data_IF_495207915889
#
_entry.id   IF_495207915889
#
_cell.length_a   1.000
_cell.length_b   1.000
_cell.length_c   1.000
_cell.angle_alpha   90.00
_cell.angle_beta   90.00
_cell.angle_gamma   90.00
#
_symmetry.space_group_name_H-M   'P 1'
#
loop_
_entity.id
_entity.type
_entity.pdbx_description
1 polymer ?
#
# COMPACT_ATOMS: atom_id res chain seq x y z
N UNK A 1 -20.95 -17.39 -5.44
CA UNK A 1 -20.22 -16.84 -5.35
C UNK A 1 -19.17 -17.36 -6.27
N UNK A 2 -18.54 -16.26 -7.02
CA UNK A 2 -17.30 -16.82 -7.34
C UNK A 2 -15.95 -17.76 -6.64
N UNK A 3 -15.60 -18.31 -6.61
CA UNK A 3 -14.42 -18.45 -5.25
C UNK A 3 -13.32 -17.92 -6.02
N UNK A 4 -12.73 -17.59 -7.47
CA UNK A 4 -11.38 -17.12 -7.79
C UNK A 4 -11.56 -15.51 -7.44
N UNK A 5 -12.78 -14.99 -7.55
CA UNK A 5 -13.20 -13.67 -7.37
C UNK A 5 -12.89 -13.23 -5.68
N UNK A 6 -13.13 -13.97 -4.74
CA UNK A 6 -12.38 -14.45 -3.24
C UNK A 6 -11.59 -13.73 -2.92
N UNK A 7 -10.54 -14.98 -3.85
CA UNK A 7 -9.32 -15.28 -3.26
C UNK A 7 -8.29 -14.21 -3.79
N UNK A 8 -9.09 -13.46 -4.85
CA UNK A 8 -8.43 -12.27 -5.41
C UNK A 8 -8.68 -11.10 -5.05
N UNK A 9 -9.90 -11.35 -3.76
CA UNK A 9 -10.24 -9.82 -2.98
C UNK A 9 -9.35 -10.23 -1.29
N UNK A 10 -9.54 -11.35 -1.19
CA UNK A 10 -8.45 -11.68 0.12
C UNK A 10 -6.74 -11.35 -0.24
N UNK A 11 -6.47 -11.51 -1.65
CA UNK A 11 -5.29 -11.52 -1.65
C UNK A 11 -4.68 -9.77 -1.63
N UNK A 12 -5.82 -9.11 -2.18
CA UNK A 12 -6.10 -7.55 -1.64
C UNK A 12 -6.03 -7.45 -0.42
N UNK A 13 -6.83 -7.76 0.10
CA UNK A 13 -7.01 -7.25 1.59
C UNK A 13 -6.00 -7.38 2.45
N UNK A 14 -4.79 -8.56 1.97
CA UNK A 14 -3.83 -9.12 2.89
C UNK A 14 -2.79 -8.09 2.31
N UNK A 15 -2.65 -7.55 1.38
CA UNK A 15 -1.94 -6.38 1.04
C UNK A 15 -1.90 -5.16 1.39
N UNK A 16 -3.33 -4.78 1.45
CA UNK A 16 -3.99 -3.41 1.61
C UNK A 16 -3.34 -3.03 3.10
N UNK A 17 -4.23 -4.33 3.73
CA UNK A 17 -4.48 -3.63 5.15
C UNK A 17 -3.70 -4.59 6.34
N UNK A 18 -3.00 -3.68 7.43
CA UNK A 18 -2.38 -4.27 8.13
C UNK A 18 -3.16 -5.09 9.15
N UNK A 19 -2.73 -6.48 9.56
CA UNK A 19 -3.56 -7.52 10.38
C UNK A 19 -3.74 -6.81 11.88
N UNK A 20 -4.89 -7.05 12.54
CA UNK A 20 -4.42 -7.03 14.05
C UNK A 20 -3.30 -7.92 14.54
N UNK A 21 -2.21 -7.57 15.80
CA UNK A 21 -1.34 -8.32 16.49
C UNK A 21 -0.67 -7.57 17.25
N UNK A 22 0.00 -8.25 18.00
CA UNK A 22 1.42 -7.90 18.66
C UNK A 22 2.14 -7.46 17.97
N UNK A 23 2.52 -7.37 16.97
CA UNK A 23 4.25 -6.68 15.63
C UNK A 23 3.09 -6.88 14.61
N UNK A 24 1.95 -6.26 13.87
CA UNK A 24 1.91 -6.32 12.93
C UNK A 24 2.61 -5.71 11.86
N UNK A 25 3.20 -6.17 10.44
CA UNK A 25 4.16 -5.39 9.43
C UNK A 25 2.72 -4.40 8.79
N UNK A 26 3.42 -2.95 8.61
CA UNK A 26 2.57 -1.98 7.87
C UNK A 26 2.29 -2.46 6.49
N UNK A 27 1.07 -2.40 6.12
CA UNK A 27 0.46 -2.99 4.64
C UNK A 27 0.59 -1.37 3.84
N UNK A 28 0.21 -1.50 2.74
CA UNK A 28 0.43 -0.28 1.88
C UNK A 28 -0.35 0.84 2.01
N UNK A 29 -1.77 0.94 3.12
CA UNK A 29 -2.26 1.63 3.51
C UNK A 29 -1.35 3.15 4.66
N UNK A 30 -0.90 1.84 5.87
CA UNK A 30 -0.27 2.62 6.87
C UNK A 30 0.81 3.16 6.35
N UNK A 31 2.10 2.82 5.15
CA UNK A 31 2.67 3.03 4.70
C UNK A 31 2.17 5.10 3.94
N UNK A 32 1.48 4.52 3.34
CA UNK A 32 0.86 5.85 2.96
C UNK A 32 0.89 6.78 3.63
N UNK A 33 -0.17 6.65 4.81
CA UNK A 33 0.00 7.34 6.15
C UNK A 33 0.97 7.47 6.60
N UNK A 34 1.50 6.93 6.57
CA UNK A 34 2.97 7.11 7.17
C UNK A 34 3.75 8.46 6.63
N UNK A 35 3.65 8.00 4.92
CA UNK A 35 4.72 9.50 3.95
C UNK A 35 3.75 10.47 4.42
N UNK A 36 2.10 10.42 3.83
CA UNK A 36 1.62 11.57 4.46
C UNK A 36 2.15 12.57 5.62
N UNK A 37 2.30 11.56 6.51
CA UNK A 37 2.50 12.51 7.86
C UNK A 37 3.66 12.82 7.75
N UNK A 38 5.07 12.55 7.24
CA UNK A 38 5.79 13.22 7.14
C UNK A 38 6.04 14.35 6.32
N UNK A 39 5.23 13.92 5.26
CA UNK A 39 5.33 15.60 4.33
C UNK A 39 4.62 16.17 4.96
N UNK A 40 3.49 16.30 5.63
CA UNK A 40 2.27 17.10 6.13
C UNK A 40 3.00 17.65 7.28
N UNK A 41 3.85 17.64 7.79
CA UNK A 41 4.05 18.21 9.04
C UNK A 41 5.55 19.10 8.87
N UNK A 42 6.33 18.80 7.85
CA UNK A 42 7.47 19.22 7.20
C UNK A 42 7.55 20.64 7.13
N UNK A 43 7.80 21.70 8.09
CA UNK A 43 7.98 22.90 7.63
C UNK A 43 8.75 23.52 6.07
N UNK A 44 9.84 22.37 6.10
CA UNK A 44 10.81 22.23 5.11
C UNK A 44 10.31 21.23 3.63
N UNK A 45 10.79 21.20 2.57
CA UNK A 45 10.60 20.18 1.31
C UNK A 45 10.96 19.29 1.71
N UNK A 46 10.44 18.11 1.55
CA UNK A 46 10.68 16.85 1.81
C UNK A 46 12.48 16.44 1.19
N UNK A 47 12.79 15.16 1.83
CA UNK A 47 14.10 14.93 1.46
C UNK A 47 14.16 14.23 0.43
N UNK A 48 14.81 13.62 -0.31
CA UNK A 48 15.09 12.78 -1.28
C UNK A 48 14.22 11.33 -0.80
N UNK A 49 14.63 10.92 0.26
CA UNK A 49 14.00 9.94 0.64
C UNK A 49 12.70 9.54 0.47
N UNK A 50 12.38 11.16 1.19
CA UNK A 50 10.27 10.87 0.70
C UNK A 50 10.20 10.71 -0.65
N UNK A 51 10.85 11.31 -1.92
CA UNK A 51 10.64 11.38 -2.88
C UNK A 51 10.60 9.88 -3.52
N UNK A 52 11.21 9.01 -3.49
CA UNK A 52 11.56 7.91 -3.66
C UNK A 52 10.96 7.01 -3.06
N UNK A 53 10.41 6.90 -2.03
CA UNK A 53 9.88 6.64 -1.09
C UNK A 53 8.23 6.18 -1.64
N UNK A 54 8.09 7.62 -2.33
CA UNK A 54 6.48 7.75 -2.46
C UNK A 54 6.75 7.07 -4.08
N UNK A 55 7.61 7.04 -5.27
CA UNK A 55 7.79 6.03 -6.39
C UNK A 55 7.79 4.94 -6.05
N UNK A 56 8.43 4.44 -4.96
CA UNK A 56 7.94 2.93 -4.45
C UNK A 56 6.71 2.53 -4.18
N UNK A 57 6.20 3.43 -3.58
CA UNK A 57 4.29 3.76 -3.43
C UNK A 57 3.61 2.84 -4.52
N UNK A 58 4.16 4.07 -5.64
CA UNK A 58 3.37 3.75 -6.79
C UNK A 58 4.00 2.75 -7.43
N UNK A 59 4.80 2.24 -8.11
CA UNK A 59 4.89 0.95 -8.56
C UNK A 59 3.88 -0.04 -7.96
N UNK A 60 4.58 -0.55 -6.74
CA UNK A 60 3.40 -1.50 -5.34
C UNK A 60 2.16 -1.10 -5.83
N UNK A 61 1.34 -0.06 -5.71
CA UNK A 61 -0.07 0.26 -6.58
C UNK A 61 -0.35 -0.19 -7.69
N UNK A 62 0.65 0.25 -8.52
CA UNK A 62 0.36 -0.29 -10.35
C UNK A 62 0.58 -1.98 -10.51
N UNK A 63 1.42 -2.32 -9.40
CA UNK A 63 1.29 -3.74 -9.60
C UNK A 63 0.06 -4.32 -8.82
N UNK A 64 -0.68 -3.81 -8.04
CA UNK A 64 -1.70 -4.64 -7.58
C UNK A 64 -2.87 -4.52 -8.09
N UNK A 65 -2.95 -3.40 -8.93
CA UNK A 65 -3.78 -3.00 -10.08
C UNK A 65 -3.81 -3.94 -10.97
N UNK A 66 -2.91 -4.33 -12.30
CA UNK A 66 -2.41 -4.95 -13.20
C UNK A 66 -3.04 -5.93 -12.32
N UNK A 67 -2.42 -6.91 -11.04
CA UNK A 67 -3.05 -8.32 -10.24
C UNK A 67 -4.21 -8.48 -10.44
N UNK A 68 -5.00 -7.23 -10.30
CA UNK A 68 -6.12 -7.42 -10.08
C UNK A 68 -7.33 -7.28 -11.36
N UNK A 69 -6.98 -6.68 -12.50
CA UNK A 69 -7.26 -6.70 -13.67
C UNK A 69 -6.66 -7.89 -14.54
N UNK A 70 -5.79 -8.52 -14.58
CA UNK A 70 -5.42 -9.64 -15.31
C UNK A 70 -6.15 -10.70 -14.66
N UNK A 71 -7.30 -11.03 -13.54
CA UNK A 71 -7.70 -12.19 -12.53
C UNK A 71 -9.46 -12.10 -13.28
N UNK A 72 -9.91 -10.96 -14.04
CA UNK A 72 -11.11 -10.96 -14.17
C UNK A 72 -10.98 -11.59 -16.04
#
# INVERSE_FOLDING_TARGET
SDPSRLETLKTLEDRLITPKGRYPQPRFIDQVQYLYGVISRADQLPGRDAYQRFEELEQVLAEMQESAVTRD
#
